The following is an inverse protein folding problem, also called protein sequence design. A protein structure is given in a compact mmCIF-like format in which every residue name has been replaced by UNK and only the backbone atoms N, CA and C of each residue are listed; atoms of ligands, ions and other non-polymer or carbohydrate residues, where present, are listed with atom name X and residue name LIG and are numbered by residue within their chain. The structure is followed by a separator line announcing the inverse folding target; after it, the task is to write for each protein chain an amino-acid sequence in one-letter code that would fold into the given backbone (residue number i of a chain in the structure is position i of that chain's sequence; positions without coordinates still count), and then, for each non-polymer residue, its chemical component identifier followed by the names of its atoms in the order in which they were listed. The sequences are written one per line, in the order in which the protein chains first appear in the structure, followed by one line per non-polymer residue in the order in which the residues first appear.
data_IF_052182866604
#
_entry.id   IF_052182866604
#
_cell.length_a   1.000
_cell.length_b   1.000
_cell.length_c   1.000
_cell.angle_alpha   90.00
_cell.angle_beta   90.00
_cell.angle_gamma   90.00
#
_symmetry.space_group_name_H-M   'P 1'
#
loop_
_entity.id
_entity.type
_entity.pdbx_description
1 polymer ?
#
# COMPACT_ATOMS: atom_id res chain seq x y z
N UNK A 1 -10.24 4.26 -29.85
CA UNK A 1 -11.55 3.29 -29.55
C UNK A 1 -10.70 2.33 -30.36
N UNK A 2 -10.60 1.18 -30.08
CA UNK A 2 -10.05 -0.48 -30.91
C UNK A 2 -11.41 -0.82 -31.92
N UNK A 3 -11.85 -0.11 -32.84
CA UNK A 3 -13.46 -0.03 -33.70
C UNK A 3 -12.84 -1.87 -34.13
N UNK A 4 -13.41 -3.38 -34.07
CA UNK A 4 -13.40 -4.49 -34.09
C UNK A 4 -14.14 -4.30 -35.35
N UNK A 5 -13.21 -4.64 -36.96
CA UNK A 5 -13.13 -4.13 -38.31
C UNK A 5 -13.62 -5.44 -38.77
N UNK A 6 -15.00 -6.41 -39.01
CA UNK A 6 -14.99 -7.40 -39.73
C UNK A 6 -14.59 -7.63 -41.02
N UNK A 7 -13.97 -8.73 -41.70
CA UNK A 7 -13.52 -8.74 -42.70
C UNK A 7 -14.39 -9.17 -44.07
N UNK A 8 -14.05 -8.62 -44.70
CA UNK A 8 -14.85 -9.04 -45.93
C UNK A 8 -15.39 -10.88 -46.50
N UNK A 9 -14.87 -11.41 -45.94
CA UNK A 9 -15.06 -13.03 -45.80
C UNK A 9 -16.44 -13.34 -44.95
N UNK A 10 -16.30 -12.98 -43.88
CA UNK A 10 -17.32 -12.97 -42.51
C UNK A 10 -18.43 -12.02 -42.69
N UNK A 11 -18.83 -10.61 -43.58
CA UNK A 11 -19.41 -9.89 -44.12
C UNK A 11 -20.19 -10.70 -45.03
N UNK A 12 -19.89 -11.11 -46.27
CA UNK A 12 -20.69 -11.70 -47.07
C UNK A 12 -21.65 -12.79 -46.98
N UNK A 13 -21.00 -13.46 -45.71
CA UNK A 13 -21.43 -14.86 -45.38
C UNK A 13 -22.66 -14.86 -44.33
N UNK A 14 -22.62 -13.78 -43.42
CA UNK A 14 -23.07 -13.62 -42.22
C UNK A 14 -24.40 -12.30 -42.85
N UNK A 15 -23.97 -11.66 -43.83
CA UNK A 15 -24.74 -10.15 -43.85
C UNK A 15 -25.18 -9.09 -43.18
N UNK A 16 -24.89 -7.94 -43.88
CA UNK A 16 -24.63 -6.68 -43.38
C UNK A 16 -25.22 -6.50 -41.72
N UNK A 17 -26.43 -7.24 -41.57
CA UNK A 17 -27.37 -6.80 -40.81
C UNK A 17 -26.83 -7.50 -39.17
N UNK A 18 -26.41 -8.88 -39.80
CA UNK A 18 -25.30 -9.92 -38.97
C UNK A 18 -24.18 -9.70 -38.15
N UNK A 19 -23.34 -8.56 -38.99
CA UNK A 19 -22.07 -7.97 -38.77
C UNK A 19 -21.98 -7.19 -37.78
N UNK A 20 -23.39 -6.32 -38.14
CA UNK A 20 -23.48 -5.38 -37.08
C UNK A 20 -24.06 -5.95 -35.51
N UNK A 21 -24.72 -6.39 -35.71
CA UNK A 21 -25.18 -7.18 -34.35
C UNK A 21 -23.88 -7.84 -33.66
N UNK A 22 -23.23 -8.56 -34.39
CA UNK A 22 -21.66 -9.32 -33.72
C UNK A 22 -20.73 -8.02 -33.35
N UNK A 23 -20.80 -7.24 -34.06
CA UNK A 23 -19.77 -5.96 -33.53
C UNK A 23 -20.57 -5.43 -32.46
N UNK A 24 -21.91 -4.88 -32.47
CA UNK A 24 -22.48 -4.44 -31.60
C UNK A 24 -22.06 -5.24 -30.19
N UNK A 25 -22.65 -7.00 -30.02
CA UNK A 25 -22.06 -7.47 -28.96
C UNK A 25 -20.72 -7.65 -28.06
N UNK A 26 -19.98 -7.88 -29.35
CA UNK A 26 -18.39 -7.57 -28.69
C UNK A 26 -17.93 -6.62 -28.32
N UNK A 27 -18.46 -5.34 -28.78
CA UNK A 27 -17.85 -4.45 -28.06
C UNK A 27 -18.62 -3.90 -26.69
N UNK A 28 -19.56 -4.65 -26.47
CA UNK A 28 -20.35 -4.47 -25.05
C UNK A 28 -19.74 -5.51 -24.81
N UNK A 29 -19.67 -6.35 -24.67
CA UNK A 29 -18.58 -7.31 -23.91
C UNK A 29 -17.44 -6.77 -23.63
N UNK A 30 -16.76 -5.86 -24.56
CA UNK A 30 -15.18 -5.79 -24.26
C UNK A 30 -15.50 -4.79 -22.81
N UNK A 31 -16.47 -3.47 -22.91
CA UNK A 31 -16.66 -2.60 -22.49
C UNK A 31 -16.67 -2.84 -20.96
N UNK A 32 -18.00 -3.77 -21.12
CA UNK A 32 -18.21 -4.42 -20.19
C UNK A 32 -16.91 -4.99 -19.24
N UNK A 33 -16.43 -6.16 -19.56
CA UNK A 33 -15.27 -6.78 -19.24
C UNK A 33 -14.19 -5.70 -18.58
N UNK A 34 -14.01 -4.51 -19.14
CA UNK A 34 -12.72 -3.79 -18.81
C UNK A 34 -13.26 -2.63 -17.42
N UNK A 35 -14.49 -2.54 -17.74
CA UNK A 35 -15.28 -2.13 -16.06
C UNK A 35 -14.66 -3.06 -15.55
N UNK A 36 -15.36 -4.20 -15.32
CA UNK A 36 -15.13 -5.62 -13.92
C UNK A 36 -13.72 -5.57 -13.87
N UNK A 37 -12.41 -5.56 -15.10
CA UNK A 37 -11.50 -5.54 -14.66
C UNK A 37 -10.75 -4.54 -13.51
N UNK A 38 -11.08 -3.35 -14.38
CA UNK A 38 -10.67 -2.26 -13.41
C UNK A 38 -11.52 -2.15 -12.21
N UNK A 39 -12.95 -2.27 -12.21
CA UNK A 39 -13.50 -2.32 -10.74
C UNK A 39 -12.92 -3.67 -9.11
N UNK A 40 -12.29 -4.96 -10.21
CA UNK A 40 -11.25 -5.75 -9.33
C UNK A 40 -10.12 -5.22 -9.25
N UNK A 41 -9.29 -4.55 -9.85
CA UNK A 41 -8.26 -4.01 -9.94
C UNK A 41 -8.21 -3.22 -8.68
N UNK A 42 -9.09 -2.16 -8.62
CA UNK A 42 -9.53 -0.67 -7.64
C UNK A 42 -9.91 -1.62 -6.47
N UNK A 43 -10.69 -2.46 -6.19
CA UNK A 43 -11.23 -3.24 -4.91
C UNK A 43 -9.78 -3.87 -4.23
N UNK A 44 -8.85 -5.16 -5.54
CA UNK A 44 -7.89 -5.67 -4.73
C UNK A 44 -6.62 -4.64 -4.58
N UNK A 45 -6.51 -3.72 -4.99
CA UNK A 45 -5.29 -2.26 -4.72
C UNK A 45 -5.72 -1.68 -3.81
N UNK A 46 -6.68 -1.12 -3.40
CA UNK A 46 -7.35 -0.48 -1.67
C UNK A 46 -7.44 -1.51 -0.92
N UNK A 47 -8.05 -2.38 -1.06
CA UNK A 47 -7.48 -3.54 0.04
C UNK A 47 -6.38 -3.80 0.63
N UNK A 48 -5.22 -3.66 -0.71
CA UNK A 48 -3.97 -4.17 -0.33
C UNK A 48 -2.92 -3.19 0.52
N UNK A 49 -3.43 -1.81 -0.09
CA UNK A 49 -3.01 -0.01 0.55
C UNK A 49 -3.41 0.27 1.72
N UNK A 50 -4.54 -0.68 2.18
CA UNK A 50 -5.02 -0.31 3.47
C UNK A 50 -4.18 -1.23 4.71
N UNK A 51 -4.50 -2.40 4.07
CA UNK A 51 -3.39 -3.37 5.17
C UNK A 51 -1.82 -2.83 4.65
N UNK A 52 -1.08 -2.50 4.02
CA UNK A 52 0.20 -2.30 3.92
C UNK A 52 0.33 -0.72 4.67
N UNK A 53 -0.75 -0.01 4.84
CA UNK A 53 -0.56 1.20 5.59
C UNK A 53 -0.94 1.14 7.20
N UNK A 54 -1.72 -0.09 7.60
CA UNK A 54 -1.90 -0.80 8.76
C UNK A 54 -1.16 -1.55 9.69
N UNK A 55 -0.57 -1.80 8.70
CA UNK A 55 1.11 -2.60 8.56
C UNK A 55 2.21 -2.01 9.47
N UNK A 56 2.26 -0.79 8.42
CA UNK A 56 3.23 0.46 8.12
C UNK A 56 3.00 1.15 9.68
N UNK A 57 2.23 1.91 9.84
CA UNK A 57 1.70 2.09 11.27
C UNK A 57 1.62 1.73 12.29
N UNK A 58 1.33 0.47 12.25
CA UNK A 58 1.89 -0.46 13.28
C UNK A 58 3.40 -0.55 14.08
N UNK A 59 4.29 -0.83 12.40
CA UNK A 59 5.44 -0.74 12.34
C UNK A 59 6.10 0.50 13.39
N UNK A 60 5.80 1.65 12.53
CA UNK A 60 6.09 2.52 13.02
C UNK A 60 5.95 3.62 14.50
N UNK A 61 4.60 2.76 15.07
CA UNK A 61 4.29 3.20 16.37
C UNK A 61 4.98 2.53 17.41
N UNK A 62 5.55 1.30 16.67
CA UNK A 62 6.68 -0.16 17.85
C UNK A 62 7.91 0.20 17.64
N UNK A 63 8.49 0.37 16.70
CA UNK A 63 9.80 1.72 16.56
C UNK A 63 10.29 2.63 17.34
N UNK A 64 9.04 3.85 17.53
CA UNK A 64 8.88 4.61 17.73
C UNK A 64 8.70 4.54 19.51
N UNK A 65 8.36 3.98 19.91
CA UNK A 65 8.16 3.19 21.58
C UNK A 65 9.42 2.86 21.77
N UNK A 66 10.11 2.06 21.10
CA UNK A 66 10.96 1.12 21.30
C UNK A 66 12.25 2.18 21.17
N UNK A 67 12.40 3.01 20.50
CA UNK A 67 13.37 4.25 20.53
C UNK A 67 13.16 5.04 21.63
N UNK A 68 12.24 5.32 21.72
CA UNK A 68 11.84 6.20 23.48
C UNK A 68 11.99 5.55 24.38
N UNK A 69 12.13 4.10 24.82
CA UNK A 69 12.29 2.95 25.70
C UNK A 69 13.69 2.90 25.79
N UNK A 70 14.09 3.31 24.79
CA UNK A 70 16.21 2.76 24.82
C UNK A 70 16.54 4.02 25.91
N UNK A 71 16.12 5.31 24.50
CA UNK A 71 16.70 6.36 25.38
C UNK A 71 16.21 6.84 26.39
N UNK A 72 15.29 6.24 27.27
CA UNK A 72 15.02 6.43 28.72
C UNK A 72 16.15 5.66 29.07
N UNK A 73 16.28 4.45 28.90
CA UNK A 73 17.05 3.60 29.49
C UNK A 73 18.64 4.22 29.55
N UNK A 74 18.83 4.80 28.79
CA UNK A 74 20.21 5.51 28.38
C UNK A 74 19.96 6.54 29.41
N UNK A 75 19.41 7.64 29.40
CA UNK A 75 19.28 8.50 30.50
C UNK A 75 19.58 7.99 32.04
N UNK A 76 18.86 6.74 32.31
CA UNK A 76 18.71 6.17 33.28
C UNK A 76 20.55 5.68 33.71
N UNK A 77 20.95 4.98 33.12
CA UNK A 77 22.68 4.86 33.03
C UNK A 77 23.62 5.84 33.42
N UNK A 78 22.87 7.01 32.56
CA UNK A 78 23.84 8.18 32.64
C UNK A 78 23.42 9.02 33.64
N UNK A 79 22.40 8.88 34.13
CA UNK A 79 22.10 9.38 35.58
C UNK A 79 22.70 8.87 36.64
N UNK A 80 22.72 7.54 37.29
CA UNK A 80 23.14 7.12 37.99
C UNK A 80 24.83 7.21 37.89
N UNK A 81 25.81 7.16 36.82
CA UNK A 81 26.99 7.39 36.34
C UNK A 81 26.98 9.18 36.85
N UNK A 82 26.64 10.08 36.94
CA UNK A 82 26.66 11.73 36.93
C UNK A 82 26.20 11.42 38.56
N UNK A 83 25.06 10.67 39.26
CA UNK A 83 25.23 10.72 40.51
C UNK A 83 25.83 10.39 41.04
N UNK A 84 26.85 8.91 40.86
CA UNK A 84 27.52 8.67 41.61
C UNK A 84 28.85 9.79 41.29
N UNK A 85 29.20 10.13 40.47
CA UNK A 85 30.37 10.55 39.90
C UNK A 85 30.34 12.24 41.29
N UNK A 86 28.86 12.96 41.26
CA UNK A 86 28.65 14.04 41.96
C UNK A 86 29.21 13.51 43.32
N UNK A 87 28.44 12.55 43.79
CA UNK A 87 28.48 11.26 45.62
C UNK A 87 30.08 11.80 45.76
N UNK A 88 30.51 10.90 45.09
CA UNK A 88 32.12 10.78 45.01
C UNK A 88 32.75 11.83 44.97
N UNK A 89 32.31 12.97 44.39
CA UNK A 89 33.32 14.50 44.41
C UNK A 89 32.60 14.78 45.79
N UNK A 90 31.72 15.33 46.27
CA UNK A 90 31.24 15.83 47.41
C UNK A 90 32.14 14.76 48.97
N UNK A 91 32.31 13.33 48.95
CA UNK A 91 32.65 12.33 49.60
C UNK A 91 34.49 12.94 49.70
N UNK A 92 34.77 13.53 48.70
CA UNK A 92 36.25 13.66 48.57
C UNK A 92 36.43 15.05 49.29
N UNK A 93 35.54 15.87 48.98
CA UNK A 93 35.75 17.31 49.32
C UNK A 93 35.70 17.33 50.74
N UNK A 94 34.19 16.36 51.46
CA UNK A 94 34.07 16.56 52.89
C UNK A 94 34.80 15.88 53.77
N UNK A 95 36.25 15.56 53.78
CA UNK A 95 37.17 14.67 54.08
C UNK A 95 38.58 15.33 54.10
#
# INVERSE_FOLDING_TARGET
MPIVTVERPLKEKLGDEAVDALVRLINQGQAEQKNNVLEFVEEKFERRLSEEIAKLDTRLTKEIVNTRADLIKWMFIFWVGQVGFILGMLFAFFK
#
